data_IF_899497623059
#
_entry.id   IF_899497623059
#
_cell.length_a   1.000
_cell.length_b   1.000
_cell.length_c   1.000
_cell.angle_alpha   90.00
_cell.angle_beta   90.00
_cell.angle_gamma   90.00
#
_symmetry.space_group_name_H-M   'P 1'
#
loop_
_entity.id
_entity.type
_entity.pdbx_description
1 polymer ?
#
# COMPACT_ATOMS: atom_id res chain seq x y z
N UNK A 1 -52.77 46.74 1.63
CA UNK A 1 -54.35 46.83 1.82
C UNK A 1 -54.75 44.97 0.65
N UNK A 2 -55.05 43.86 1.11
CA UNK A 2 -55.84 43.81 2.16
C UNK A 2 -55.75 41.79 2.02
N UNK A 3 -55.49 41.17 3.11
CA UNK A 3 -55.89 39.72 3.16
C UNK A 3 -57.18 39.63 2.50
N UNK A 4 -57.01 37.93 2.02
CA UNK A 4 -58.27 37.65 1.91
C UNK A 4 -58.47 36.23 1.89
N UNK A 5 -58.49 35.48 2.84
CA UNK A 5 -58.06 33.59 2.93
C UNK A 5 -59.63 32.80 2.57
N UNK A 6 -59.30 31.60 2.05
CA UNK A 6 -60.33 30.36 1.86
C UNK A 6 -61.53 30.25 2.08
N UNK A 7 -62.14 29.31 1.24
CA UNK A 7 -62.86 28.13 1.91
C UNK A 7 -63.29 27.43 0.37
N UNK A 8 -62.78 26.17 0.27
CA UNK A 8 -62.89 25.00 0.46
C UNK A 8 -64.37 24.47 0.03
N UNK A 9 -64.38 23.56 -1.23
CA UNK A 9 -65.52 22.48 -1.28
C UNK A 9 -65.16 21.47 -2.28
N UNK A 10 -64.47 20.51 -2.20
CA UNK A 10 -65.27 19.38 -2.27
C UNK A 10 -66.70 18.91 -2.93
N UNK A 11 -66.90 17.87 -4.35
CA UNK A 11 -66.29 16.36 -4.33
C UNK A 11 -66.51 16.32 -5.69
N UNK A 12 -65.58 15.20 -6.11
CA UNK A 12 -66.21 13.96 -7.06
C UNK A 12 -65.22 13.42 -7.97
N UNK A 13 -64.90 12.48 -7.67
CA UNK A 13 -64.72 11.11 -7.76
C UNK A 13 -65.20 10.37 -9.18
N UNK A 14 -64.44 10.18 -9.98
CA UNK A 14 -63.54 8.89 -10.95
C UNK A 14 -62.51 8.24 -10.97
N UNK A 15 -61.96 7.87 -10.46
CA UNK A 15 -62.36 6.15 -10.84
C UNK A 15 -61.36 5.78 -11.64
N UNK A 16 -59.88 5.44 -11.43
CA UNK A 16 -59.17 4.43 -12.75
C UNK A 16 -58.35 3.56 -11.70
N UNK A 17 -58.65 2.34 -11.91
CA UNK A 17 -58.49 1.20 -11.02
C UNK A 17 -57.21 0.82 -10.98
N UNK A 18 -56.56 0.30 -9.67
CA UNK A 18 -55.29 -0.03 -8.99
C UNK A 18 -54.87 -1.02 -10.12
N UNK A 19 -53.83 -0.96 -10.42
CA UNK A 19 -52.59 -2.24 -10.91
C UNK A 19 -51.93 -2.51 -10.24
N UNK A 20 -51.79 -3.13 -9.56
CA UNK A 20 -50.74 -3.55 -9.06
C UNK A 20 -50.13 -4.86 -9.28
N UNK A 21 -48.49 -3.83 -10.21
CA UNK A 21 -47.55 -5.42 -10.25
C UNK A 21 -46.73 -5.49 -9.29
N UNK A 22 -46.00 -6.50 -8.66
CA UNK A 22 -45.41 -6.66 -7.46
C UNK A 22 -43.69 -6.47 -8.11
N UNK A 23 -43.06 -5.66 -6.75
CA UNK A 23 -42.00 -5.78 -6.48
C UNK A 23 -40.54 -6.77 -7.76
N UNK A 24 -39.52 -5.68 -8.14
CA UNK A 24 -38.99 -6.34 -8.26
C UNK A 24 -37.64 -5.08 -7.86
N UNK A 25 -36.96 -5.41 -6.67
CA UNK A 25 -36.16 -4.99 -5.93
C UNK A 25 -34.88 -4.98 -6.48
N UNK A 26 -34.31 -4.45 -7.45
CA UNK A 26 -33.06 -4.72 -7.27
C UNK A 26 -31.86 -3.46 -7.17
N UNK A 27 -31.63 -4.15 -6.02
CA UNK A 27 -30.48 -2.94 -5.40
C UNK A 27 -29.01 -4.10 -5.55
N UNK A 28 -28.99 -4.39 -6.65
CA UNK A 28 -28.00 -5.64 -6.96
C UNK A 28 -27.22 -4.64 -8.38
N UNK A 29 -26.31 -3.93 -7.75
CA UNK A 29 -24.53 -4.10 -7.98
C UNK A 29 -23.73 -2.79 -8.06
N UNK A 30 -24.73 -1.57 -6.97
CA UNK A 30 -23.74 -0.87 -6.10
C UNK A 30 -22.88 -1.41 -4.96
N UNK A 31 -22.15 -2.51 -4.65
CA UNK A 31 -21.44 -3.00 -3.76
C UNK A 31 -20.45 -4.19 -4.50
N UNK A 32 -19.84 -4.26 -5.36
CA UNK A 32 -18.54 -5.22 -4.97
C UNK A 32 -17.50 -4.59 -4.38
N UNK A 33 -18.03 -4.67 -3.21
CA UNK A 33 -17.93 -4.74 -2.05
C UNK A 33 -15.79 -5.06 -2.37
N UNK A 34 -15.10 -3.88 -1.93
CA UNK A 34 -13.86 -4.27 -1.84
C UNK A 34 -13.61 -5.31 -0.43
N UNK A 35 -13.95 -6.78 -0.98
CA UNK A 35 -13.27 -7.25 0.35
C UNK A 35 -12.61 -6.97 1.18
N UNK A 36 -12.63 -6.61 2.64
CA UNK A 36 -11.40 -5.93 3.40
C UNK A 36 -10.42 -7.25 2.63
N UNK A 37 -9.46 -7.30 2.26
CA UNK A 37 -8.37 -8.47 1.77
C UNK A 37 -7.74 -7.77 2.93
N UNK A 38 -7.56 -9.08 4.04
CA UNK A 38 -6.72 -9.18 5.67
C UNK A 38 -5.12 -8.72 4.78
N UNK A 39 -4.52 -7.45 5.77
CA UNK A 39 -3.24 -7.71 5.06
C UNK A 39 -2.57 -8.81 5.57
N UNK A 40 -1.46 -8.88 4.69
CA UNK A 40 -0.63 -9.87 4.52
C UNK A 40 0.02 -10.71 5.81
N UNK A 41 0.17 -11.91 6.25
CA UNK A 41 0.59 -12.37 8.22
C UNK A 41 1.59 -11.58 7.93
N UNK A 42 2.81 -11.19 7.09
CA UNK A 42 4.10 -10.21 7.31
C UNK A 42 3.63 -8.93 7.58
N UNK A 43 2.37 -8.52 7.48
CA UNK A 43 2.39 -7.09 8.25
C UNK A 43 1.69 -7.22 9.81
N UNK A 44 1.72 -8.24 10.03
CA UNK A 44 1.49 -8.29 11.88
C UNK A 44 0.84 -6.98 12.26
N UNK A 45 -0.18 -6.46 12.11
CA UNK A 45 -1.00 -5.69 12.40
C UNK A 45 0.12 -4.24 12.59
N UNK A 46 0.99 -3.96 11.57
CA UNK A 46 1.93 -2.78 11.49
C UNK A 46 1.79 -2.44 10.07
N UNK A 47 1.63 -1.35 9.67
CA UNK A 47 1.85 -0.37 8.44
C UNK A 47 2.84 -0.88 7.28
N UNK A 48 2.05 -1.35 6.21
CA UNK A 48 2.45 -1.91 5.14
C UNK A 48 3.12 -0.85 3.77
N UNK A 49 2.91 -1.67 3.08
CA UNK A 49 3.11 -0.63 1.84
C UNK A 49 2.10 -1.69 1.03
N UNK A 50 1.32 -0.73 0.42
CA UNK A 50 -0.18 -0.74 -0.18
C UNK A 50 0.36 -1.30 -1.51
N UNK A 51 -0.58 -2.70 -1.84
CA UNK A 51 -0.49 -3.25 -3.08
C UNK A 51 -1.69 -3.62 -3.29
N UNK A 52 -1.79 -4.33 -5.06
CA UNK A 52 -3.03 -4.75 -5.00
C UNK A 52 -2.59 -6.41 -6.17
N UNK A 53 -3.27 -7.80 -5.35
CA UNK A 53 -3.42 -8.76 -5.85
C UNK A 53 -3.68 -9.01 -7.30
N UNK A 54 -2.69 -9.03 -8.41
CA UNK A 54 -2.78 -9.30 -9.81
C UNK A 54 -3.18 -10.70 -10.05
N UNK A 55 -2.63 -11.56 -9.10
CA UNK A 55 -2.77 -13.06 -8.98
C UNK A 55 -3.17 -14.09 -7.91
N UNK A 56 -3.52 -14.71 -7.32
CA UNK A 56 -3.48 -15.60 -6.16
C UNK A 56 -3.83 -16.79 -6.70
N UNK A 57 -2.51 -17.88 -5.86
CA UNK A 57 -2.69 -19.26 -5.96
C UNK A 57 -1.92 -19.88 -5.44
N UNK A 58 -1.99 -21.36 -5.15
CA UNK A 58 -1.46 -22.11 -3.62
C UNK A 58 0.00 -21.88 -3.53
N UNK A 59 0.48 -21.14 -4.09
CA UNK A 59 2.26 -21.10 -3.88
C UNK A 59 2.49 -19.61 -3.88
N UNK A 60 2.00 -19.21 -4.46
CA UNK A 60 2.31 -17.96 -4.93
C UNK A 60 1.47 -16.46 -4.60
N UNK A 61 1.46 -15.36 -4.46
CA UNK A 61 0.70 -13.94 -4.86
C UNK A 61 1.41 -13.22 -5.83
N UNK A 62 1.44 -12.77 -7.20
CA UNK A 62 1.40 -11.62 -7.47
C UNK A 62 1.10 -10.35 -6.76
N UNK A 63 1.77 -9.52 -6.82
CA UNK A 63 1.57 -8.04 -6.05
C UNK A 63 1.71 -6.94 -6.96
N UNK A 64 0.93 -6.29 -7.04
CA UNK A 64 1.38 -4.61 -7.85
C UNK A 64 1.85 -3.44 -6.20
N UNK A 65 2.91 -3.08 -5.95
CA UNK A 65 2.61 -2.04 -5.49
C UNK A 65 2.19 -0.71 -6.10
N UNK A 66 1.83 0.19 -4.99
CA UNK A 66 1.60 1.31 -5.66
C UNK A 66 3.27 2.39 -6.35
N UNK A 67 3.13 3.13 -7.04
CA UNK A 67 4.37 3.91 -8.03
C UNK A 67 4.91 4.23 -6.75
N UNK A 68 6.17 4.24 -6.65
CA UNK A 68 6.94 5.22 -5.78
C UNK A 68 7.11 5.37 -4.04
N UNK A 69 6.61 3.92 -3.82
CA UNK A 69 6.87 4.43 -2.48
C UNK A 69 8.24 4.65 -1.88
N UNK A 70 8.28 5.62 -0.79
CA UNK A 70 9.37 5.88 0.33
C UNK A 70 9.60 5.03 1.19
N UNK A 71 11.00 4.41 1.32
CA UNK A 71 11.52 3.37 2.29
C UNK A 71 12.88 3.86 2.75
N UNK A 72 13.22 3.94 3.68
CA UNK A 72 14.32 4.45 4.80
C UNK A 72 15.11 3.32 4.57
N UNK A 73 16.33 3.32 3.91
CA UNK A 73 17.24 2.13 3.92
C UNK A 73 19.02 2.51 4.64
N UNK A 74 19.03 1.36 4.97
CA UNK A 74 21.04 1.54 5.46
C UNK A 74 21.22 0.40 4.45
N UNK A 75 22.42 0.44 4.55
CA UNK A 75 23.31 -0.34 3.84
C UNK A 75 24.65 -1.15 4.80
N UNK A 76 25.39 -2.23 4.91
CA UNK A 76 26.18 -3.03 5.33
C UNK A 76 26.90 -3.46 4.04
N UNK A 77 28.08 -3.09 4.79
CA UNK A 77 29.24 -3.77 3.51
C UNK A 77 30.62 -4.47 4.34
N UNK A 78 31.39 -5.59 3.61
CA UNK A 78 32.48 -6.08 4.27
C UNK A 78 32.22 -6.72 5.71
N UNK A 79 30.89 -6.96 5.79
CA UNK A 79 30.69 -8.21 6.78
C UNK A 79 29.93 -9.55 6.52
N UNK A 80 29.55 -10.05 7.54
CA UNK A 80 28.67 -11.26 6.79
C UNK A 80 27.25 -10.97 7.07
N UNK A 81 26.87 -12.23 6.71
CA UNK A 81 25.31 -11.96 6.01
C UNK A 81 24.42 -11.66 7.69
N UNK A 82 24.59 -12.78 8.95
CA UNK A 82 24.15 -12.22 10.33
C UNK A 82 24.79 -10.95 10.96
N UNK A 83 25.47 -10.34 10.51
CA UNK A 83 25.89 -9.35 11.12
C UNK A 83 25.37 -8.70 10.93
N UNK A 84 25.17 -8.50 9.43
CA UNK A 84 25.08 -6.85 8.71
C UNK A 84 22.60 -6.90 8.85
N UNK A 85 22.55 -8.33 8.86
CA UNK A 85 21.08 -8.69 8.97
C UNK A 85 20.70 -7.87 10.48
N UNK A 86 21.69 -8.10 11.69
CA UNK A 86 21.67 -7.59 12.86
C UNK A 86 21.67 -6.30 13.23
N UNK A 87 22.73 -5.77 12.45
CA UNK A 87 23.00 -4.09 12.64
C UNK A 87 21.90 -3.41 11.88
N UNK A 88 21.70 -3.69 10.42
CA UNK A 88 20.43 -3.15 10.03
C UNK A 88 19.10 -3.09 10.60
N UNK A 89 19.07 -4.31 11.03
CA UNK A 89 17.70 -4.19 11.78
C UNK A 89 17.77 -3.19 12.96
N UNK A 90 18.67 -3.11 14.21
CA UNK A 90 18.99 -2.50 15.13
C UNK A 90 19.11 -0.84 14.30
N UNK A 91 20.23 -0.62 13.27
CA UNK A 91 20.19 0.70 12.88
C UNK A 91 18.61 1.25 12.66
N UNK A 92 17.79 0.49 11.91
CA UNK A 92 16.23 0.84 12.04
C UNK A 92 15.91 1.20 12.40
N UNK A 93 15.81 0.32 13.51
CA UNK A 93 15.10 0.50 15.24
C UNK A 93 15.64 2.19 15.50
N UNK A 94 16.62 2.38 15.56
CA UNK A 94 16.83 3.44 16.38
C UNK A 94 16.58 4.36 15.52
N UNK A 95 16.52 4.71 13.77
CA UNK A 95 15.59 5.47 13.06
C UNK A 95 14.74 5.96 13.53
N UNK A 96 13.73 4.78 13.65
CA UNK A 96 12.47 4.96 14.19
C UNK A 96 12.07 5.35 15.54
N UNK A 97 13.27 5.26 16.65
CA UNK A 97 12.96 5.80 17.56
C UNK A 97 13.46 7.15 18.09
N UNK A 98 13.74 8.17 16.76
CA UNK A 98 13.73 9.39 16.67
C UNK A 98 15.71 9.85 16.15
N UNK A 99 16.42 8.99 15.92
CA UNK A 99 17.96 8.20 15.43
C UNK A 99 17.71 8.63 13.90
N UNK A 100 17.06 9.92 13.37
CA UNK A 100 17.15 10.71 11.77
C UNK A 100 17.46 12.34 12.46
N UNK A 101 17.34 13.07 11.21
CA UNK A 101 17.63 14.28 11.17
C UNK A 101 16.91 15.61 11.44
N UNK A 102 15.41 14.72 11.87
CA UNK A 102 14.49 15.16 12.41
C UNK A 102 14.48 15.33 14.08
N UNK A 103 14.75 13.91 14.88
CA UNK A 103 14.89 13.62 16.04
C UNK A 103 13.21 13.19 15.99
N UNK A 104 12.86 12.35 14.96
CA UNK A 104 11.35 12.44 15.56
C UNK A 104 10.89 11.20 15.46
N UNK A 105 10.09 10.71 15.92
CA UNK A 105 9.73 9.36 17.08
C UNK A 105 8.63 8.59 15.64
N UNK A 106 9.10 7.98 14.88
CA UNK A 106 7.94 7.18 14.19
C UNK A 106 7.29 5.83 14.07
N UNK A 107 6.22 5.15 14.08
CA UNK A 107 5.84 3.98 14.51
C UNK A 107 6.63 3.22 13.35
N UNK A 108 7.25 1.99 13.94
CA UNK A 108 7.89 1.35 12.86
C UNK A 108 7.07 0.57 12.14
N UNK A 109 7.36 0.36 10.88
CA UNK A 109 6.38 -0.22 9.52
C UNK A 109 7.00 -1.93 9.41
N UNK A 110 6.38 -2.74 8.69
CA UNK A 110 6.34 -4.05 8.11
C UNK A 110 6.10 -3.82 6.55
N UNK A 111 6.77 -5.08 6.01
CA UNK A 111 8.26 -5.77 6.82
C UNK A 111 9.06 -5.32 6.28
N UNK A 112 10.52 -5.24 6.99
CA UNK A 112 12.23 -5.25 6.65
C UNK A 112 12.08 -6.15 5.44
N UNK A 113 13.12 -5.27 4.59
CA UNK A 113 13.12 -5.88 3.16
C UNK A 113 14.98 -5.70 3.11
N UNK A 114 15.37 -6.84 2.67
CA UNK A 114 16.80 -7.48 2.66
C UNK A 114 16.75 -7.54 1.15
N UNK A 115 17.78 -6.67 0.31
CA UNK A 115 17.90 -6.44 -1.33
C UNK A 115 19.43 -6.82 -1.00
N UNK A 116 19.87 -8.29 -2.08
CA UNK A 116 20.99 -8.84 -2.52
C UNK A 116 21.19 -8.14 -3.70
N UNK A 117 22.69 -7.77 -3.87
CA UNK A 117 23.42 -7.36 -5.26
C UNK A 117 24.07 -8.44 -5.29
N UNK A 118 23.99 -8.85 -6.72
CA UNK A 118 25.05 -9.27 -7.58
C UNK A 118 25.94 -9.11 -8.72
N UNK A 119 27.00 -9.35 -8.66
CA UNK A 119 28.27 -8.73 -9.83
C UNK A 119 27.52 -9.59 -11.38
N UNK A 120 28.26 -9.14 -11.93
CA UNK A 120 28.21 -9.47 -13.40
C UNK A 120 28.17 -11.04 -14.20
N UNK A 121 28.99 -11.55 -12.86
CA UNK A 121 29.13 -13.22 -13.35
C UNK A 121 28.49 -13.92 -12.10
N UNK A 122 27.16 -13.27 -11.85
CA UNK A 122 26.39 -13.33 -10.52
C UNK A 122 26.62 -13.59 -9.06
N UNK A 123 28.01 -13.43 -8.86
CA UNK A 123 28.27 -13.55 -7.45
C UNK A 123 27.76 -13.25 -6.55
N UNK A 124 27.60 -12.72 -5.41
CA UNK A 124 26.72 -12.10 -4.27
C UNK A 124 28.26 -11.41 -3.75
N UNK A 125 27.92 -9.78 -4.23
CA UNK A 125 28.52 -8.74 -3.92
C UNK A 125 28.46 -8.56 -2.25
N UNK A 126 29.42 -8.00 -1.55
CA UNK A 126 29.43 -8.21 0.15
C UNK A 126 28.86 -7.00 0.75
N UNK A 127 27.64 -6.61 -0.06
CA UNK A 127 27.12 -5.73 0.05
C UNK A 127 25.50 -5.45 0.17
N UNK A 128 25.17 -5.34 1.54
CA UNK A 128 23.53 -5.82 2.64
C UNK A 128 22.71 -4.52 2.62
N UNK A 129 21.99 -4.68 1.39
CA UNK A 129 20.87 -3.31 1.81
C UNK A 129 19.63 -3.38 2.70
N UNK A 130 18.88 -3.03 3.62
CA UNK A 130 17.65 -2.96 4.53
C UNK A 130 16.90 -2.29 4.45
N UNK A 131 16.35 -2.80 4.38
CA UNK A 131 15.03 -1.15 3.80
C UNK A 131 13.60 -1.19 4.53
N UNK A 132 13.06 -0.70 5.14
CA UNK A 132 11.71 -0.40 6.16
C UNK A 132 11.42 0.64 4.86
N UNK A 133 9.68 0.26 5.17
CA UNK A 133 8.70 1.07 4.62
C UNK A 133 8.53 2.68 5.32
N UNK A 134 8.39 3.06 4.65
CA UNK A 134 8.18 5.33 5.28
C UNK A 134 6.64 4.70 5.55
N UNK A 135 6.34 5.18 7.20
CA UNK A 135 5.16 5.70 7.67
C UNK A 135 4.01 6.11 6.59
N UNK A 136 3.08 5.63 6.56
CA UNK A 136 2.06 6.29 5.58
C UNK A 136 1.87 8.09 5.68
N UNK A 137 2.15 8.44 6.94
CA UNK A 137 1.83 9.82 6.77
C UNK A 137 3.07 10.57 6.30
N UNK A 138 4.18 9.60 6.09
CA UNK A 138 5.71 10.33 5.91
C UNK A 138 5.72 10.33 4.47
N UNK A 139 4.86 9.54 3.71
CA UNK A 139 4.79 9.44 2.69
C UNK A 139 5.15 10.90 1.44
N UNK A 140 5.67 11.02 0.63
CA UNK A 140 6.24 12.15 -0.36
C UNK A 140 6.33 13.47 0.54
N UNK A 141 6.72 12.90 1.82
CA UNK A 141 8.07 13.93 2.71
C UNK A 141 9.29 13.50 2.47
N UNK A 142 9.91 14.85 1.53
CA UNK A 142 11.75 14.55 1.73
C UNK A 142 12.49 14.59 2.95
N UNK A 143 12.50 13.03 3.24
CA UNK A 143 13.24 12.22 4.69
C UNK A 143 15.08 12.06 3.50
N UNK A 144 15.91 13.00 4.20
CA UNK A 144 17.18 12.78 3.94
C UNK A 144 17.70 11.12 3.31
N UNK A 145 17.58 10.09 4.15
CA UNK A 145 17.43 8.61 4.02
C UNK A 145 16.65 7.89 3.27
N UNK A 146 15.21 8.69 3.10
CA UNK A 146 14.43 7.68 2.46
C UNK A 146 14.61 7.49 0.56
N UNK A 147 14.77 6.66 -0.14
CA UNK A 147 14.78 6.02 -1.23
C UNK A 147 13.51 5.74 -1.64
N UNK A 148 13.54 5.54 -3.20
CA UNK A 148 11.83 4.89 -3.81
C UNK A 148 13.28 3.18 -4.35
N UNK A 149 11.73 2.45 -3.89
CA UNK A 149 12.23 1.15 -4.25
C UNK A 149 12.74 0.51 -5.85
N UNK A 150 12.56 1.32 -6.28
CA UNK A 150 12.57 1.03 -7.74
C UNK A 150 13.73 1.66 -8.31
N UNK A 151 14.51 2.91 -8.04
CA UNK A 151 15.50 3.36 -8.13
C UNK A 151 16.30 2.84 -7.38
N UNK A 152 16.50 1.88 -6.21
CA UNK A 152 17.28 0.78 -5.37
C UNK A 152 17.31 -0.51 -6.52
N UNK A 153 16.03 -1.11 -6.60
CA UNK A 153 16.49 -2.04 -7.47
C UNK A 153 16.89 -2.01 -8.77
N UNK A 154 16.51 -0.84 -9.72
CA UNK A 154 17.15 -0.57 -10.95
C UNK A 154 18.71 -0.29 -10.92
N UNK A 155 19.11 0.45 -9.88
CA UNK A 155 21.03 0.83 -9.71
C UNK A 155 21.19 -1.13 -9.71
N UNK A 156 20.81 -2.02 -9.15
CA UNK A 156 21.10 -3.33 -8.92
C UNK A 156 20.97 -3.80 -10.11
N UNK A 157 20.36 -3.37 -11.13
CA UNK A 157 20.48 -3.86 -12.47
C UNK A 157 18.75 -4.88 -12.71
N UNK A 158 18.38 -5.24 -11.66
CA UNK A 158 16.60 -5.66 -10.77
C UNK A 158 15.85 -5.43 -11.76
N UNK A 159 15.88 -4.91 -12.68
CA UNK A 159 14.30 -4.06 -13.42
C UNK A 159 13.63 -5.06 -14.40
N UNK A 160 12.82 -5.66 -13.45
CA UNK A 160 12.17 -6.96 -13.83
C UNK A 160 11.42 -6.58 -14.89
N UNK A 161 10.99 -4.95 -14.82
CA UNK A 161 9.95 -4.85 -15.88
C UNK A 161 10.53 -4.56 -17.28
N UNK A 162 11.79 -4.66 -17.63
CA UNK A 162 12.71 -4.42 -18.61
C UNK A 162 13.13 -5.48 -19.43
N UNK A 163 13.27 -6.53 -18.15
CA UNK A 163 13.18 -8.16 -18.44
C UNK A 163 12.21 -8.60 -19.44
N UNK A 164 11.26 -8.40 -18.33
CA UNK A 164 9.62 -9.38 -19.00
C UNK A 164 9.14 -8.07 -20.25
N UNK A 165 10.21 -7.52 -21.08
CA UNK A 165 9.41 -7.00 -21.90
C UNK A 165 10.10 -7.36 -23.56
N UNK A 166 11.43 -8.47 -23.39
CA UNK A 166 12.24 -8.62 -24.07
C UNK A 166 11.29 -10.04 -24.63
N UNK A 167 11.00 -10.02 -26.07
CA UNK A 167 10.54 -11.11 -26.25
C UNK A 167 11.10 -12.66 -27.11
#
# INVERSE_FOLDING_TARGET
MARGSLAISAACLLGFAALAAAAALEPGLAAATALERRPPKFCAGRECPPFRTLHEDDGFDERRYRHKPLWVVTNETGVTWNHAYLHGKVTLAHYWAGDNDRGAKLRPTNPLLALFQFGDKGELLPLWTFAGYLPHDCQGKILTVAADLRTLLGQQGLDYEEQARQP
#
